data_IF_890882403809
#
_entry.id   IF_890882403809
#
_cell.length_a   1.000
_cell.length_b   1.000
_cell.length_c   1.000
_cell.angle_alpha   90.00
_cell.angle_beta   90.00
_cell.angle_gamma   90.00
#
_symmetry.space_group_name_H-M   'P 1'
#
loop_
_entity.id
_entity.type
_entity.pdbx_description
1 polymer ?
#
# COMPACT_ATOMS: atom_id res chain seq x y z
N UNK A 1 -2.39 10.04 11.45
CA UNK A 1 -3.07 10.89 12.40
C UNK A 1 -4.42 10.26 13.38
N UNK A 2 -4.90 9.43 12.27
CA UNK A 2 -6.31 8.67 12.78
C UNK A 2 -5.72 7.18 14.01
N UNK A 3 -6.58 7.73 15.09
CA UNK A 3 -5.86 6.81 16.46
C UNK A 3 -4.94 7.30 16.93
N UNK A 4 -3.98 8.49 16.22
CA UNK A 4 -2.43 9.33 17.47
C UNK A 4 -2.13 10.16 17.39
N UNK A 5 -3.40 11.40 17.08
CA UNK A 5 -3.61 13.33 17.32
C UNK A 5 -4.61 13.16 17.99
N UNK A 6 -5.69 12.68 17.75
CA UNK A 6 -7.00 13.63 18.66
C UNK A 6 -7.46 13.36 19.47
N UNK A 7 -7.65 13.89 20.57
CA UNK A 7 -8.10 13.34 22.29
C UNK A 7 -9.07 13.76 22.61
N UNK A 8 -9.94 12.96 23.06
CA UNK A 8 -11.35 13.03 24.13
C UNK A 8 -10.74 14.18 25.21
N UNK A 9 -11.81 14.62 26.16
CA UNK A 9 -11.88 15.47 27.00
C UNK A 9 -11.18 15.01 28.01
N UNK A 10 -11.08 14.00 28.14
CA UNK A 10 -10.37 13.42 29.07
C UNK A 10 -8.77 13.34 28.94
N UNK A 11 -8.30 13.61 27.82
CA UNK A 11 -7.10 13.04 27.72
C UNK A 11 -6.90 11.74 27.20
N UNK A 12 -7.87 11.03 27.40
CA UNK A 12 -7.56 9.94 25.56
C UNK A 12 -7.51 9.97 24.51
N UNK A 13 -6.93 9.04 23.66
CA UNK A 13 -6.72 9.74 22.52
C UNK A 13 -8.02 9.06 21.72
N UNK A 14 -8.62 9.41 21.01
CA UNK A 14 -9.86 8.85 19.84
C UNK A 14 -9.29 8.17 19.04
N UNK A 15 -9.57 6.71 19.11
CA UNK A 15 -9.94 5.39 18.66
C UNK A 15 -10.21 5.25 17.16
N UNK A 16 -9.41 4.64 16.14
CA UNK A 16 -9.97 4.46 14.79
C UNK A 16 -11.24 3.82 14.90
N UNK A 17 -11.85 3.04 16.15
CA UNK A 17 -12.97 2.51 15.27
C UNK A 17 -14.09 3.15 16.46
N UNK A 18 -13.89 4.78 16.69
CA UNK A 18 -14.66 5.18 17.96
C UNK A 18 -15.67 5.37 17.47
N UNK A 19 -17.16 4.76 17.57
CA UNK A 19 -18.40 4.73 17.18
C UNK A 19 -18.54 6.46 16.33
N UNK A 20 -17.97 7.15 16.86
CA UNK A 20 -18.42 8.73 16.26
C UNK A 20 -18.43 9.01 14.36
N UNK A 21 -17.13 8.21 13.63
CA UNK A 21 -17.05 7.58 12.86
C UNK A 21 -17.91 6.88 12.10
N UNK A 22 -18.61 6.06 12.58
CA UNK A 22 -19.85 4.90 11.75
C UNK A 22 -20.88 5.78 10.98
N UNK A 23 -20.85 6.67 11.33
CA UNK A 23 -22.22 7.88 10.48
C UNK A 23 -21.69 8.34 8.65
N UNK A 24 -19.93 8.10 8.83
CA UNK A 24 -19.36 8.32 8.07
C UNK A 24 -19.31 6.87 6.92
N UNK A 25 -18.80 5.83 7.42
CA UNK A 25 -18.77 4.87 6.70
C UNK A 25 -19.97 4.13 6.27
N UNK A 26 -20.96 4.27 7.41
CA UNK A 26 -22.23 4.11 6.77
C UNK A 26 -22.56 4.74 5.44
N UNK A 27 -22.58 5.97 5.32
CA UNK A 27 -23.15 7.17 4.75
C UNK A 27 -21.90 6.44 2.78
N UNK A 28 -20.59 6.30 3.12
CA UNK A 28 -19.87 5.81 1.80
C UNK A 28 -20.72 4.52 1.40
N UNK A 29 -20.56 3.33 2.85
CA UNK A 29 -21.67 1.93 2.27
C UNK A 29 -22.92 2.40 0.92
N UNK A 30 -23.74 3.33 1.77
CA UNK A 30 -24.87 3.73 1.08
C UNK A 30 -24.84 4.53 0.00
N UNK A 31 -23.49 4.75 -0.65
CA UNK A 31 -22.98 5.85 -1.72
C UNK A 31 -22.79 4.87 -2.82
N UNK A 32 -22.37 3.69 -2.45
CA UNK A 32 -21.50 3.51 -3.04
C UNK A 32 -20.07 4.06 -3.56
N UNK A 33 -19.07 4.71 -2.47
CA UNK A 33 -18.16 5.31 -2.15
C UNK A 33 -17.12 4.30 -1.34
N UNK A 34 -15.83 4.17 -2.13
CA UNK A 34 -14.76 3.45 -0.74
C UNK A 34 -14.39 4.46 -0.43
N UNK A 35 -14.05 4.02 0.61
CA UNK A 35 -13.11 4.54 1.59
C UNK A 35 -11.34 4.26 1.62
N UNK A 36 -10.46 5.27 1.25
CA UNK A 36 -8.96 5.04 1.33
C UNK A 36 -8.56 5.16 3.11
N UNK A 37 -8.44 4.46 3.28
CA UNK A 37 -8.14 4.58 4.99
C UNK A 37 -6.53 4.27 5.28
N UNK A 38 -6.12 5.48 6.06
CA UNK A 38 -4.68 5.30 6.29
C UNK A 38 -4.60 5.52 7.88
N UNK A 39 -4.35 4.32 8.52
CA UNK A 39 -4.11 4.14 9.55
C UNK A 39 -2.54 3.42 10.17
N UNK A 40 -2.26 3.85 10.93
CA UNK A 40 -0.93 3.80 11.81
C UNK A 40 0.35 3.96 10.35
N UNK A 41 1.10 3.34 10.90
CA UNK A 41 2.61 3.79 9.56
C UNK A 41 3.87 2.53 9.59
N UNK A 42 5.04 2.40 8.97
CA UNK A 42 5.90 0.94 9.34
C UNK A 42 6.09 0.88 10.39
N UNK A 43 6.08 -0.12 10.39
CA UNK A 43 6.37 -0.92 11.88
C UNK A 43 7.21 -0.80 13.04
N UNK A 44 8.62 -0.09 12.07
CA UNK A 44 9.50 0.16 12.74
C UNK A 44 9.83 1.97 13.29
N UNK A 45 8.70 2.61 13.03
CA UNK A 45 7.90 3.72 13.65
C UNK A 45 7.61 3.72 15.28
N UNK A 46 7.23 2.67 15.56
CA UNK A 46 6.30 2.43 16.47
C UNK A 46 8.05 1.66 17.41
N UNK A 47 9.04 0.78 17.14
CA UNK A 47 10.07 0.36 17.61
C UNK A 47 11.09 1.54 18.27
N UNK A 48 11.98 1.19 19.43
CA UNK A 48 13.12 2.10 19.12
C UNK A 48 13.83 2.46 18.56
N UNK A 49 14.47 3.63 18.07
CA UNK A 49 14.98 4.53 17.19
C UNK A 49 16.26 4.01 17.67
N UNK A 50 17.13 2.61 17.55
CA UNK A 50 18.65 2.48 18.25
C UNK A 50 19.24 1.60 16.70
N UNK A 51 20.49 0.93 16.85
CA UNK A 51 20.90 0.75 15.71
C UNK A 51 20.12 -1.27 15.08
N UNK A 52 19.39 -1.44 15.57
CA UNK A 52 18.33 -2.75 15.21
C UNK A 52 17.07 -2.03 14.84
N UNK A 53 16.78 -0.92 14.85
CA UNK A 53 15.32 -0.19 13.81
C UNK A 53 16.04 -0.21 11.84
N UNK A 54 15.08 -0.48 11.20
CA UNK A 54 15.79 -0.47 9.82
C UNK A 54 15.54 0.51 9.59
N UNK A 55 14.55 1.24 9.96
CA UNK A 55 14.57 2.59 9.02
C UNK A 55 15.40 3.43 10.63
N UNK A 56 16.35 3.44 10.99
CA UNK A 56 16.99 3.90 11.96
C UNK A 56 17.98 5.49 11.42
N UNK A 57 18.20 5.55 10.24
CA UNK A 57 18.61 6.73 9.20
C UNK A 57 17.48 7.55 8.70
N UNK A 58 16.09 7.10 8.49
CA UNK A 58 15.10 7.82 7.87
C UNK A 58 14.73 8.66 9.57
N UNK A 59 14.46 7.77 10.53
CA UNK A 59 13.85 8.54 12.23
C UNK A 59 14.47 9.58 12.52
N UNK A 60 16.53 9.46 12.17
CA UNK A 60 17.03 10.46 12.50
C UNK A 60 17.07 11.95 11.56
N UNK A 61 16.75 11.49 9.97
CA UNK A 61 16.02 12.68 9.24
C UNK A 61 14.98 13.17 9.56
N UNK A 62 13.71 12.14 10.21
CA UNK A 62 12.42 12.50 10.84
C UNK A 62 12.12 12.02 12.01
N UNK A 63 12.78 12.71 12.92
CA UNK A 63 12.02 12.30 14.51
C UNK A 63 10.75 12.48 14.43
N UNK A 64 9.87 13.43 13.64
CA UNK A 64 8.50 13.67 14.03
C UNK A 64 7.48 12.62 13.38
N UNK A 65 8.18 11.44 13.18
CA UNK A 65 7.59 10.56 12.82
C UNK A 65 7.51 8.91 13.14
N UNK A 66 8.05 9.38 14.88
CA UNK A 66 8.89 8.27 15.80
C UNK A 66 7.28 7.84 16.36
N UNK A 67 6.53 7.18 16.67
CA UNK A 67 5.37 7.08 17.30
C UNK A 67 6.31 6.44 18.61
N UNK A 68 7.16 6.41 19.36
CA UNK A 68 7.54 5.96 20.63
C UNK A 68 6.92 6.33 21.72
N UNK A 69 6.66 5.73 22.69
CA UNK A 69 6.65 5.64 23.66
C UNK A 69 5.16 5.80 24.89
N UNK A 70 5.00 5.96 26.17
CA UNK A 70 3.23 5.36 26.65
C UNK A 70 2.44 6.43 26.06
N UNK A 71 2.48 7.77 25.17
CA UNK A 71 1.75 8.48 24.51
C UNK A 71 1.14 7.91 23.58
N UNK A 72 1.82 6.64 22.96
CA UNK A 72 1.14 6.09 21.83
C UNK A 72 0.72 5.03 21.87
N UNK A 73 -0.72 4.95 20.93
CA UNK A 73 -0.80 3.30 20.87
C UNK A 73 0.04 2.56 20.21
N UNK A 74 0.31 1.52 20.67
CA UNK A 74 1.31 0.27 19.78
C UNK A 74 0.33 0.30 18.10
N UNK A 75 1.49 -0.50 16.61
CA UNK A 75 1.10 -0.78 15.43
C UNK A 75 0.06 -1.52 15.81
N UNK A 76 -0.05 -2.86 16.04
CA UNK A 76 -1.08 -4.00 16.49
C UNK A 76 -2.50 -3.32 17.25
N UNK A 77 -2.38 -2.11 17.81
CA UNK A 77 -3.44 -1.83 18.38
C UNK A 77 -4.12 -0.79 17.58
N UNK A 78 -3.77 -0.13 16.69
CA UNK A 78 -4.20 0.44 15.65
C UNK A 78 -4.37 -0.63 14.51
N UNK A 79 -4.02 -1.11 13.94
CA UNK A 79 -4.26 -2.23 13.36
C UNK A 79 -5.86 -2.56 13.76
N UNK A 80 -5.62 -3.37 14.95
CA UNK A 80 -6.82 -4.57 15.25
C UNK A 80 -7.84 -3.38 15.60
N UNK A 81 -7.80 -1.99 15.93
CA UNK A 81 -8.61 -0.73 15.45
C UNK A 81 -9.20 -1.13 13.82
N UNK A 82 -8.50 -0.69 13.00
CA UNK A 82 -8.81 -0.84 11.46
C UNK A 82 -9.66 -1.89 11.39
N UNK A 83 -9.08 -3.03 11.74
CA UNK A 83 -9.66 -3.87 11.17
C UNK A 83 -11.10 -4.14 12.21
N UNK A 84 -11.15 -3.57 12.95
CA UNK A 84 -12.98 -3.25 13.89
C UNK A 84 -13.51 -2.68 12.89
N UNK A 85 -13.30 -1.43 12.63
CA UNK A 85 -13.79 -0.40 11.60
C UNK A 85 -14.46 -1.31 10.23
N UNK A 86 -13.56 -2.44 9.89
CA UNK A 86 -13.68 -3.17 8.38
C UNK A 86 -14.81 -3.93 8.44
N UNK A 87 -14.40 -4.71 9.99
CA UNK A 87 -15.69 -5.80 10.24
C UNK A 87 -16.73 -5.21 10.77
N UNK A 88 -17.32 -3.94 11.24
CA UNK A 88 -18.55 -3.20 11.57
C UNK A 88 -19.31 -3.00 10.29
N UNK A 89 -17.98 -2.62 9.22
CA UNK A 89 -19.21 -2.00 8.04
C UNK A 89 -19.03 -2.78 6.91
N UNK A 90 -19.77 -3.65 6.87
CA UNK A 90 -19.76 -5.04 5.85
C UNK A 90 -20.07 -4.41 4.52
N UNK A 91 -21.03 -3.74 4.35
CA UNK A 91 -21.50 -2.85 3.12
C UNK A 91 -20.64 -1.67 2.36
N UNK A 92 -19.65 -1.24 2.98
CA UNK A 92 -18.40 -0.44 3.34
C UNK A 92 -17.79 -1.16 2.46
N UNK A 93 -16.64 -0.77 1.23
CA UNK A 93 -15.72 -0.82 0.78
C UNK A 93 -14.36 -0.29 1.35
N UNK A 94 -13.24 -0.44 1.92
CA UNK A 94 -12.21 0.10 2.62
C UNK A 94 -10.89 -0.57 1.41
N UNK A 95 -10.05 0.50 1.42
CA UNK A 95 -9.12 0.46 0.48
C UNK A 95 -8.06 0.75 1.70
N UNK A 96 -7.22 -0.31 2.31
CA UNK A 96 -5.96 0.41 3.58
C UNK A 96 -4.65 0.53 2.32
N UNK A 97 -4.69 2.10 2.63
CA UNK A 97 -3.41 2.84 2.32
C UNK A 97 -2.21 1.90 2.55
N UNK A 98 -1.36 1.83 1.78
CA UNK A 98 0.29 1.00 1.97
C UNK A 98 0.44 0.49 1.96
N UNK A 99 -0.74 -0.97 1.78
CA UNK A 99 -0.49 -2.56 2.26
C UNK A 99 -1.46 -2.33 3.59
N UNK A 100 -2.29 -1.76 3.76
CA UNK A 100 -3.05 -1.46 5.08
C UNK A 100 -1.54 -1.42 6.29
N UNK A 101 -1.06 -0.63 5.82
CA UNK A 101 0.39 -0.63 7.00
C UNK A 101 1.11 -1.57 7.40
N UNK A 102 0.96 -3.15 6.91
CA UNK A 102 1.39 -4.26 7.29
C UNK A 102 2.05 -4.55 6.57
N UNK A 103 3.09 -4.15 5.59
CA UNK A 103 3.64 -4.50 4.31
C UNK A 103 4.67 -5.41 4.70
N UNK A 104 5.25 -5.65 6.05
CA UNK A 104 6.41 -6.45 6.62
C UNK A 104 6.10 -7.79 6.97
N UNK A 105 4.20 -7.83 7.05
CA UNK A 105 3.81 -9.42 7.29
C UNK A 105 2.60 -9.21 6.29
N UNK A 106 3.12 -9.67 5.10
CA UNK A 106 1.81 -10.02 3.93
C UNK A 106 1.05 -11.37 4.74
N UNK A 107 1.67 -12.10 5.01
CA UNK A 107 1.26 -13.31 5.63
C UNK A 107 -0.77 -12.44 6.40
N UNK A 108 0.02 -11.89 7.26
CA UNK A 108 -1.61 -11.10 7.88
C UNK A 108 -2.24 -10.32 7.16
N UNK A 109 -2.04 -9.30 6.25
CA UNK A 109 -2.27 -8.75 5.11
C UNK A 109 -2.99 -9.61 4.54
N UNK A 110 -2.81 -10.94 4.30
CA UNK A 110 -3.58 -12.36 3.47
C UNK A 110 -4.33 -12.61 4.20
N UNK A 111 -4.50 -12.47 5.79
CA UNK A 111 -5.69 -13.30 6.19
C UNK A 111 -6.44 -12.03 6.51
N UNK A 112 -6.50 -10.59 6.48
CA UNK A 112 -7.62 -9.49 6.19
C UNK A 112 -8.16 -10.13 4.99
N UNK A 113 -7.00 -9.75 4.29
CA UNK A 113 -8.23 -9.73 2.72
C UNK A 113 -8.88 -11.18 2.19
N UNK A 114 -8.85 -12.43 3.31
CA UNK A 114 -9.75 -13.40 3.22
C UNK A 114 -10.99 -13.67 3.95
N UNK A 115 -10.24 -12.45 5.24
CA UNK A 115 -11.87 -12.48 6.31
C UNK A 115 -12.79 -11.90 5.57
N UNK A 116 -12.10 -10.76 5.40
CA UNK A 116 -12.85 -9.25 5.14
C UNK A 116 -13.03 -9.56 3.48
N UNK A 117 -14.07 -9.48 3.07
CA UNK A 117 -14.21 -9.78 1.48
C UNK A 117 -15.02 -8.10 1.26
N UNK A 118 -14.96 -6.97 1.99
CA UNK A 118 -15.00 -4.89 1.54
C UNK A 118 -13.46 -4.41 1.52
N UNK A 119 -12.44 -5.51 1.89
CA UNK A 119 -11.22 -4.84 2.54
C UNK A 119 -10.39 -4.86 1.22
N UNK A 120 -9.27 -3.77 1.04
CA UNK A 120 -8.53 -3.88 -0.58
C UNK A 120 -7.41 -3.39 -0.07
N UNK A 121 -6.29 -3.26 -0.64
CA UNK A 121 -4.85 -2.58 -0.12
C UNK A 121 -5.02 -1.90 -1.84
N UNK A 122 -3.71 -1.00 -1.43
CA UNK A 122 -3.20 -0.36 -2.45
C UNK A 122 -1.24 0.00 -2.01
N UNK A 123 -0.25 -0.20 -3.23
CA UNK A 123 0.94 -0.20 -2.86
C UNK A 123 1.86 1.14 -2.82
N UNK A 124 0.93 2.23 -2.71
CA UNK A 124 1.83 3.51 -2.60
C UNK A 124 2.71 3.48 -1.24
N UNK A 125 4.05 4.29 -2.02
CA UNK A 125 4.83 4.88 -0.42
C UNK A 125 5.71 3.25 0.13
N UNK A 126 4.86 1.62 -0.49
CA UNK A 126 5.80 0.45 0.05
C UNK A 126 6.32 -0.44 -1.33
N UNK A 127 6.99 -0.11 -2.46
CA UNK A 127 8.23 -0.47 -2.90
C UNK A 127 9.02 -0.74 -2.08
N UNK A 128 9.69 -0.18 -1.30
CA UNK A 128 10.91 -0.76 -0.55
C UNK A 128 10.81 -2.30 0.51
N UNK A 129 9.72 -1.66 0.86
CA UNK A 129 9.27 -3.57 1.66
C UNK A 129 8.66 -4.56 0.82
N UNK A 130 8.34 -4.38 -0.33
CA UNK A 130 7.74 -5.24 -1.27
C UNK A 130 8.69 -5.58 -1.77
N UNK A 131 9.54 -5.10 -2.32
CA UNK A 131 10.69 -5.66 -3.21
C UNK A 131 11.67 -6.29 -2.18
N UNK A 132 11.88 -5.84 -1.14
CA UNK A 132 12.99 -6.78 -0.51
C UNK A 132 12.24 -7.90 -0.07
N UNK A 133 11.26 -8.44 0.00
CA UNK A 133 10.54 -9.43 -0.14
C UNK A 133 10.26 -10.37 -1.40
N UNK A 134 10.62 -10.72 -2.68
CA UNK A 134 10.46 -10.67 -3.82
C UNK A 134 9.65 -12.19 -3.99
N UNK A 135 9.84 -13.07 -3.59
CA UNK A 135 8.97 -14.58 -3.47
C UNK A 135 7.76 -14.07 -2.90
N UNK A 136 8.00 -13.95 -1.47
CA UNK A 136 6.42 -13.60 -0.80
C UNK A 136 5.79 -12.40 -1.36
N UNK A 137 6.06 -11.72 -1.37
CA UNK A 137 5.31 -9.76 -2.56
C UNK A 137 4.91 -11.13 -3.92
N UNK A 138 5.54 -11.83 -4.79
CA UNK A 138 4.80 -12.24 -5.79
C UNK A 138 3.84 -13.23 -5.58
N UNK A 139 4.06 -14.39 -4.66
CA UNK A 139 2.67 -15.33 -4.15
C UNK A 139 1.17 -14.59 -3.56
N UNK A 140 1.68 -13.40 -3.15
CA UNK A 140 1.11 -12.23 -2.64
C UNK A 140 0.06 -11.91 -3.69
N UNK A 141 0.96 -11.52 -4.57
CA UNK A 141 0.39 -10.79 -5.72
C UNK A 141 -0.62 -11.76 -6.55
N UNK A 142 0.03 -12.71 -7.18
CA UNK A 142 -1.00 -14.13 -7.22
C UNK A 142 -1.87 -14.18 -7.04
N UNK A 143 -1.97 -14.39 -5.53
CA UNK A 143 -2.83 -15.06 -4.93
C UNK A 143 -4.52 -14.05 -4.62
N UNK A 144 -3.85 -12.36 -4.58
CA UNK A 144 -5.06 -11.87 -4.43
C UNK A 144 -5.00 -10.58 -5.21
N UNK A 145 -4.59 -10.81 -6.34
CA UNK A 145 -4.60 -10.21 -7.64
C UNK A 145 -6.14 -9.36 -7.66
N UNK A 146 -6.99 -9.71 -7.56
CA UNK A 146 -8.21 -8.87 -7.67
C UNK A 146 -8.10 -7.99 -6.61
N UNK A 147 -7.84 -7.86 -5.54
CA UNK A 147 -7.54 -7.24 -4.32
C UNK A 147 -6.53 -6.15 -4.14
N UNK A 148 -5.71 -5.82 -4.65
CA UNK A 148 -4.34 -4.95 -4.80
C UNK A 148 -4.67 -3.76 -6.25
N UNK A 149 -3.97 -2.82 -5.71
CA UNK A 149 -4.28 -1.77 -6.42
C UNK A 149 -2.78 -0.87 -6.50
N UNK A 150 -2.49 -0.25 -7.99
CA UNK A 150 -1.69 0.83 -7.65
C UNK A 150 -2.02 2.04 -6.98
N UNK A 151 -0.85 2.33 -6.39
CA UNK A 151 -0.55 4.02 -5.92
C UNK A 151 0.35 4.50 -6.01
N UNK A 152 0.30 5.59 -6.13
CA UNK A 152 1.96 6.54 -5.85
C UNK A 152 1.80 7.39 -4.79
N UNK A 153 0.83 7.51 -3.98
CA UNK A 153 0.90 9.01 -2.21
C UNK A 153 1.10 10.22 -3.00
N UNK A 154 0.25 10.67 -3.74
CA UNK A 154 0.70 11.83 -5.14
C UNK A 154 0.79 12.02 -6.24
N UNK A 155 1.04 13.36 -6.50
CA UNK A 155 1.64 13.33 -8.12
C UNK A 155 3.01 13.12 -8.09
N UNK A 156 3.34 12.61 -9.28
CA UNK A 156 4.51 11.87 -9.25
C UNK A 156 5.01 11.66 -10.88
N UNK A 157 6.28 13.05 -10.85
CA UNK A 157 6.78 12.88 -12.09
C UNK A 157 6.96 11.14 -13.00
N UNK A 158 6.50 10.84 -14.09
CA UNK A 158 7.12 9.96 -14.75
C UNK A 158 8.02 8.97 -14.52
N UNK A 159 9.16 9.97 -14.47
CA UNK A 159 10.48 9.51 -13.71
C UNK A 159 10.58 7.93 -12.35
N UNK A 160 9.69 9.28 -11.67
CA UNK A 160 9.45 8.43 -10.23
C UNK A 160 8.36 7.23 -10.23
N UNK A 161 8.07 6.68 -11.65
CA UNK A 161 7.03 5.42 -11.53
C UNK A 161 8.27 4.21 -12.15
N UNK A 162 9.59 4.78 -12.84
CA UNK A 162 10.22 3.53 -13.06
C UNK A 162 10.62 2.39 -12.34
N UNK A 163 10.61 2.76 -10.58
CA UNK A 163 11.20 1.65 -10.08
C UNK A 163 9.79 0.69 -9.32
N UNK A 164 9.10 1.32 -9.91
CA UNK A 164 7.93 0.75 -9.64
C UNK A 164 7.16 -0.51 -10.65
N UNK A 165 7.32 -0.12 -12.51
CA UNK A 165 7.46 -0.88 -13.07
C UNK A 165 8.31 -1.65 -13.17
N UNK A 166 9.55 -1.25 -12.94
CA UNK A 166 10.85 -2.56 -12.62
C UNK A 166 10.60 -3.50 -11.79
N UNK A 167 10.33 -3.18 -10.40
CA UNK A 167 9.75 -4.01 -9.53
C UNK A 167 8.65 -5.05 -9.77
N UNK A 168 7.47 -4.71 -10.40
CA UNK A 168 6.19 -5.59 -11.11
C UNK A 168 6.73 -6.27 -12.15
N UNK A 169 7.40 -5.92 -13.53
CA UNK A 169 7.26 -6.36 -14.34
C UNK A 169 8.63 -7.58 -14.69
N UNK A 170 9.61 -6.89 -14.11
CA UNK A 170 11.13 -7.69 -14.29
C UNK A 170 11.44 -8.50 -13.49
N UNK A 171 12.38 -9.56 -13.70
CA UNK A 171 13.30 -10.35 -12.65
C UNK A 171 14.62 -10.02 -12.20
N UNK A 172 14.74 -8.36 -12.52
CA UNK A 172 15.39 -8.04 -12.11
C UNK A 172 15.96 -7.91 -10.64
N UNK A 173 17.68 -8.40 -10.39
CA UNK A 173 18.18 -8.59 -9.04
C UNK A 173 18.74 -7.25 -8.67
N UNK A 174 18.23 -7.20 -7.01
CA UNK A 174 19.16 -6.11 -6.20
C UNK A 174 19.41 -4.74 -7.36
N UNK A 175 18.37 -3.53 -7.40
CA UNK A 175 18.23 -2.28 -7.70
C UNK A 175 18.09 -1.58 -6.94
N UNK A 176 18.27 -0.37 -6.78
CA UNK A 176 17.83 0.79 -5.98
C UNK A 176 16.10 1.63 -6.91
N UNK A 177 16.08 1.85 -5.45
CA UNK A 177 14.11 2.16 -5.99
C UNK A 177 13.94 3.54 -5.51
N UNK A 178 15.41 4.40 -5.21
CA UNK A 178 14.78 5.94 -5.39
C UNK A 178 16.45 6.26 -6.02
N UNK A 179 16.60 7.66 -6.66
CA UNK A 179 17.47 7.99 -7.45
C UNK A 179 18.47 9.20 -6.16
N UNK A 180 17.71 8.98 -5.08
CA UNK A 180 18.80 10.00 -3.66
C UNK A 180 19.57 8.79 -3.40
N UNK A 181 20.77 9.81 -2.83
CA UNK A 181 22.03 8.99 -2.23
C UNK A 181 21.73 7.90 -1.03
N UNK A 182 20.41 8.43 -0.24
CA UNK A 182 20.31 7.35 0.81
C UNK A 182 18.96 7.35 0.21
N UNK A 183 18.54 5.69 0.36
CA UNK A 183 17.63 5.34 0.02
C UNK A 183 16.03 5.81 1.50
N UNK A 184 14.93 6.64 0.62
CA UNK A 184 14.58 7.28 1.76
C UNK A 184 13.62 6.70 2.37
N UNK A 185 13.49 5.33 2.12
CA UNK A 185 12.88 4.16 3.62
C UNK A 185 13.56 3.48 3.66
N UNK A 186 14.85 2.88 4.19
CA UNK A 186 15.41 2.00 4.78
C UNK A 186 16.35 1.69 3.69
N UNK A 187 17.82 0.97 4.63
CA UNK A 187 18.91 0.94 3.65
C UNK A 187 19.07 -0.78 2.91
N UNK A 188 18.09 -0.64 1.99
CA UNK A 188 18.01 -2.07 1.38
C UNK A 188 18.19 -1.73 -0.53
N UNK A 189 18.41 -2.82 -1.26
CA UNK A 189 18.03 -2.92 -2.50
C UNK A 189 16.91 -3.38 -2.94
N UNK A 190 15.93 -3.36 -3.86
CA UNK A 190 14.80 -4.33 -4.02
C UNK A 190 14.95 -5.39 -5.49
N UNK A 191 14.16 -5.82 -5.54
CA UNK A 191 13.85 -7.29 -7.06
C UNK A 191 12.81 -7.00 -7.13
N UNK A 192 13.07 -7.31 -8.37
CA UNK A 192 11.58 -7.80 -9.64
C UNK A 192 10.82 -8.93 -9.18
N UNK A 193 9.58 -9.03 -9.18
CA UNK A 193 8.26 -9.81 -8.72
C UNK A 193 8.17 -10.66 -10.15
N UNK A 194 8.62 -10.05 -11.49
CA UNK A 194 7.91 -10.72 -12.63
C UNK A 194 6.75 -11.04 -12.50
N UNK A 195 5.69 -10.02 -12.68
CA UNK A 195 3.96 -10.65 -12.17
C UNK A 195 3.58 -10.61 -13.93
N UNK A 196 2.64 -11.48 -14.17
CA UNK A 196 2.40 -11.83 -15.23
C UNK A 196 1.53 -10.85 -16.00
N UNK A 197 1.40 -10.47 -17.09
CA UNK A 197 0.39 -9.46 -17.71
C UNK A 197 -1.07 -9.11 -17.11
N UNK A 198 -1.92 -10.41 -16.84
CA UNK A 198 -3.46 -10.56 -16.23
C UNK A 198 -3.13 -9.52 -14.50
N UNK A 199 -2.01 -10.21 -14.41
CA UNK A 199 -2.03 -9.69 -12.46
C UNK A 199 -1.44 -8.06 -12.56
N UNK A 200 -0.48 -7.62 -14.01
CA UNK A 200 0.14 -6.39 -14.25
C UNK A 200 -1.72 -5.32 -14.69
N UNK A 201 -2.49 -5.86 -15.33
CA UNK A 201 -3.63 -5.25 -15.47
C UNK A 201 -4.69 -4.75 -14.63
N UNK A 202 -4.66 -5.98 -13.88
CA UNK A 202 -5.40 -5.69 -12.79
C UNK A 202 -4.71 -4.94 -11.47
N UNK A 203 -3.64 -4.45 -11.24
CA UNK A 203 -2.82 -3.85 -10.51
C UNK A 203 -3.33 -2.92 -10.95
N UNK A 204 -3.02 -2.38 -12.26
CA UNK A 204 -2.63 -1.05 -12.77
C UNK A 204 -4.09 -0.39 -12.80
N UNK A 205 -5.26 -1.09 -12.81
CA UNK A 205 -6.17 -0.21 -13.79
C UNK A 205 -7.39 -0.83 -13.37
N UNK A 206 -7.43 -2.22 -13.40
CA UNK A 206 -9.12 -2.60 -13.89
C UNK A 206 -9.65 -2.95 -12.12
N UNK A 207 -9.17 -3.16 -11.38
CA UNK A 207 -9.10 -3.30 -9.69
C UNK A 207 -9.59 -1.69 -8.91
N UNK A 208 -9.36 -0.68 -9.71
CA UNK A 208 -9.59 0.78 -9.71
C UNK A 208 -10.42 1.11 -10.21
N UNK A 209 -10.89 0.88 -11.26
CA UNK A 209 -12.04 1.06 -12.42
C UNK A 209 -13.24 0.29 -11.37
N UNK A 210 -13.11 -0.68 -11.45
CA UNK A 210 -13.82 -2.16 -10.63
C UNK A 210 -14.58 -1.25 -9.24
N UNK A 211 -13.91 -0.55 -8.77
CA UNK A 211 -14.08 -0.17 -7.04
C UNK A 211 -14.45 1.29 -7.12
N UNK A 212 -13.61 2.26 -7.97
CA UNK A 212 -13.48 3.76 -7.60
C UNK A 212 -14.44 4.26 -8.73
N UNK A 213 -15.76 5.13 -8.44
CA UNK A 213 -16.33 5.16 -8.93
C UNK A 213 -15.93 6.02 -10.36
N UNK A 214 -16.43 6.20 -11.58
CA UNK A 214 -15.71 7.71 -12.74
C UNK A 214 -14.78 6.94 -12.88
N UNK A 215 -13.87 5.59 -12.59
CA UNK A 215 -12.21 5.50 -13.36
C UNK A 215 -12.43 4.87 -14.37
N UNK A 216 -13.14 3.66 -14.47
CA UNK A 216 -13.63 2.95 -15.60
C UNK A 216 -14.09 3.86 -16.60
N UNK A 217 -14.56 5.10 -16.39
CA UNK A 217 -15.32 6.11 -17.74
C UNK A 217 -13.94 6.88 -18.11
N UNK A 218 -13.33 7.08 -17.20
CA UNK A 218 -11.88 7.71 -17.20
C UNK A 218 -11.26 6.71 -18.48
N UNK A 219 -10.88 5.29 -18.36
CA UNK A 219 -10.29 4.75 -18.94
C UNK A 219 -10.76 4.69 -20.65
N UNK A 220 -12.04 4.83 -20.60
CA UNK A 220 -13.05 4.11 -21.78
C UNK A 220 -12.38 5.74 -22.48
N UNK A 221 -12.49 6.49 -22.14
CA UNK A 221 -12.50 7.83 -23.06
C UNK A 221 -11.20 8.25 -23.49
N UNK A 222 -10.10 7.46 -22.58
CA UNK A 222 -8.29 7.43 -22.53
C UNK A 222 -7.80 6.42 -22.99
N UNK A 223 -8.44 5.26 -24.28
CA UNK A 223 -8.33 4.23 -24.81
C UNK A 223 -6.72 4.01 -24.61
N UNK A 224 -5.65 3.65 -23.57
CA UNK A 224 -4.19 2.64 -23.67
C UNK A 224 -4.24 1.76 -25.45
N UNK A 225 -4.39 2.51 -26.32
CA UNK A 225 -3.31 1.90 -27.19
C UNK A 225 -2.63 0.31 -26.59
N UNK A 226 -2.54 -0.53 -26.91
CA UNK A 226 -1.54 -1.14 -26.64
C UNK A 226 -0.75 -1.27 -27.30
N UNK A 227 0.83 -0.65 -26.72
CA UNK A 227 1.91 -0.81 -27.65
C UNK A 227 2.30 -2.44 -28.50
N UNK A 228 2.01 -3.60 -27.81
CA UNK A 228 2.03 -4.61 -28.31
C UNK A 228 1.42 -5.25 -29.44
N UNK A 229 1.81 -4.23 -30.62
CA UNK A 229 1.80 -5.35 -32.04
C UNK A 229 2.07 -7.17 -31.71
N UNK A 230 1.36 -8.07 -32.28
CA UNK A 230 2.02 -9.08 -32.47
C UNK A 230 3.18 -9.28 -33.65
N UNK A 231 4.29 -9.14 -33.20
CA UNK A 231 5.06 -9.57 -34.11
C UNK A 231 6.56 -9.21 -33.82
N UNK A 232 7.03 -8.27 -32.84
CA UNK A 232 8.15 -7.81 -32.61
C UNK A 232 8.73 -8.54 -31.42
N UNK A 233 9.45 -10.12 -31.58
CA UNK A 233 10.49 -10.77 -31.26
C UNK A 233 11.66 -9.92 -30.88
N UNK A 234 12.36 -10.20 -29.53
CA UNK A 234 13.11 -9.38 -29.01
C UNK A 234 14.54 -9.27 -29.97
N UNK A 235 14.98 -7.46 -29.69
CA UNK A 235 15.88 -7.46 -30.95
C UNK A 235 17.48 -7.99 -31.26
N UNK A 236 17.87 -9.02 -32.25
CA UNK A 236 19.18 -9.86 -32.34
C UNK A 236 20.00 -8.49 -32.14
N UNK A 237 20.96 -8.90 -30.67
CA UNK A 237 22.37 -8.09 -30.51
C UNK A 237 23.37 -8.60 -31.83
N UNK A 238 23.48 -7.54 -33.06
CA UNK A 238 24.69 -8.06 -33.27
C UNK A 238 25.72 -8.14 -32.47
N UNK A 239 26.24 -9.21 -33.34
CA UNK A 239 27.49 -9.81 -32.23
C UNK A 239 28.84 -8.25 -32.53
#
# INVERSE_FOLDING_TARGET
DLGLVYKNPDGSLITVDDPRWDPIWEACGRLGLPVLIHTADPAAFFEPVDRFNERWEELHRKPEWCCQGPAFPTQDELLAQLMRVVAHHPKTVFIGAHVGNNVENLREVGQWLEKYPNFHVEIAARIAEIGRQPYTARDFFLKYQDRIMFGTDGPREANRLFPHWRMLETRDEYFPYADDQYPPQGLWNIYGLALPDEVLRKVYSENAARLIPGVQERLELNPVTPRYSEGSGPPRRRT
#
